data_IF_523314893158
#
_entry.id   IF_523314893158
#
_cell.length_a   1.000
_cell.length_b   1.000
_cell.length_c   1.000
_cell.angle_alpha   90.00
_cell.angle_beta   90.00
_cell.angle_gamma   90.00
#
_symmetry.space_group_name_H-M   'P 1'
#
loop_
_entity.id
_entity.type
_entity.pdbx_description
1 polymer ?
#
# COMPACT_ATOMS: atom_id res chain seq x y z
N UNK A 1 5.54 31.60 -15.22
CA UNK A 1 6.06 30.22 -15.09
C UNK A 1 5.23 29.90 -13.71
N UNK A 2 4.56 29.35 -14.55
CA UNK A 2 2.59 28.51 -13.56
C UNK A 2 3.39 28.11 -12.19
N UNK A 3 2.45 28.57 -11.54
CA UNK A 3 2.23 28.17 -10.14
C UNK A 3 2.09 26.58 -9.33
N UNK A 4 1.31 26.03 -10.60
CA UNK A 4 1.34 24.68 -10.75
C UNK A 4 3.01 23.85 -11.09
N UNK A 5 3.68 24.91 -11.54
CA UNK A 5 5.40 24.19 -12.05
C UNK A 5 6.06 23.60 -10.22
N UNK A 6 5.82 24.89 -9.39
CA UNK A 6 6.24 25.05 -7.93
C UNK A 6 6.00 23.86 -7.21
N UNK A 7 4.28 23.96 -6.97
CA UNK A 7 3.60 23.37 -6.33
C UNK A 7 3.61 21.50 -6.38
N UNK A 8 3.57 21.15 -7.78
CA UNK A 8 4.66 19.93 -8.52
C UNK A 8 6.27 19.21 -8.11
N UNK A 9 6.34 20.48 -7.73
CA UNK A 9 8.00 20.74 -7.76
C UNK A 9 8.39 20.09 -6.17
N UNK A 10 7.47 21.20 -5.54
CA UNK A 10 7.62 20.58 -4.03
C UNK A 10 6.92 19.33 -3.31
N UNK A 11 6.18 19.36 -3.57
CA UNK A 11 5.58 18.12 -4.03
C UNK A 11 6.51 16.69 -3.90
N UNK A 12 7.35 17.14 -5.29
CA UNK A 12 7.96 15.77 -5.67
C UNK A 12 9.19 15.60 -4.74
N UNK A 13 9.88 16.88 -3.91
CA UNK A 13 10.64 17.09 -3.26
C UNK A 13 10.15 16.51 -1.66
N UNK A 14 8.87 16.50 -1.07
CA UNK A 14 8.20 16.10 -0.01
C UNK A 14 8.41 14.74 -0.48
N UNK A 15 7.79 14.31 -1.60
CA UNK A 15 7.73 13.07 -1.48
C UNK A 15 8.99 12.01 -1.22
N UNK A 16 10.19 13.00 -2.10
CA UNK A 16 11.54 11.81 -2.26
C UNK A 16 12.00 11.96 -0.83
N UNK A 17 11.59 13.12 0.05
CA UNK A 17 12.30 12.75 1.77
C UNK A 17 11.37 11.86 2.47
N UNK A 18 10.06 11.79 1.85
CA UNK A 18 9.42 10.98 2.86
C UNK A 18 9.80 9.54 2.73
N UNK A 19 9.50 9.05 1.22
CA UNK A 19 10.45 7.81 0.69
C UNK A 19 11.53 7.65 1.43
N UNK A 20 12.55 8.27 1.35
CA UNK A 20 13.93 8.15 2.01
C UNK A 20 13.72 7.65 3.82
N UNK A 21 12.48 8.35 4.07
CA UNK A 21 12.55 8.27 5.84
C UNK A 21 11.42 6.97 5.85
N UNK A 22 11.13 6.26 5.02
CA UNK A 22 10.12 5.18 4.77
C UNK A 22 11.52 4.37 4.65
N UNK A 23 12.49 4.22 4.15
CA UNK A 23 13.55 3.16 3.74
C UNK A 23 14.09 2.96 5.03
N UNK A 24 14.62 4.29 5.51
CA UNK A 24 15.52 4.27 6.81
C UNK A 24 14.59 3.98 8.00
N UNK A 25 13.40 3.87 8.33
CA UNK A 25 12.65 3.20 9.42
C UNK A 25 11.97 2.09 8.51
N UNK A 26 12.31 0.55 8.66
CA UNK A 26 12.10 -0.40 7.75
C UNK A 26 10.18 -1.20 8.62
N UNK A 27 11.09 -0.91 9.70
CA UNK A 27 9.85 -1.78 10.58
C UNK A 27 8.56 -1.32 10.44
N UNK A 28 8.40 0.13 10.63
CA UNK A 28 6.81 0.79 10.37
C UNK A 28 6.09 0.08 8.97
N UNK A 29 6.83 0.47 8.24
CA UNK A 29 6.67 -0.05 6.52
C UNK A 29 6.66 -1.80 6.67
N UNK A 30 7.26 -2.68 7.29
CA UNK A 30 7.67 -4.03 7.17
C UNK A 30 5.99 -4.16 7.82
N UNK A 31 5.74 -3.83 9.01
CA UNK A 31 4.44 -4.31 9.79
C UNK A 31 3.30 -4.18 8.85
N UNK A 32 3.28 -2.40 7.87
CA UNK A 32 1.43 -2.13 7.13
C UNK A 32 1.87 -2.93 5.52
N UNK A 33 2.92 -3.36 5.57
CA UNK A 33 2.78 -4.25 4.22
C UNK A 33 2.54 -6.05 4.87
N UNK A 34 3.27 -6.22 5.87
CA UNK A 34 3.20 -7.75 6.68
C UNK A 34 2.30 -8.42 6.40
N UNK A 35 0.95 -7.38 6.93
CA UNK A 35 -0.35 -7.94 7.58
C UNK A 35 -1.26 -8.63 5.63
N UNK A 36 -1.13 -7.60 5.07
CA UNK A 36 -1.74 -8.00 3.61
C UNK A 36 -0.84 -9.19 2.87
N UNK A 37 0.65 -9.28 3.42
CA UNK A 37 1.20 -10.12 2.97
C UNK A 37 1.29 -11.97 3.29
N UNK A 38 0.37 -11.61 4.79
CA UNK A 38 -0.11 -12.88 5.41
C UNK A 38 -1.38 -13.07 5.05
N UNK A 39 -1.94 -12.09 4.69
CA UNK A 39 -3.31 -12.81 4.15
C UNK A 39 -3.08 -13.43 2.11
N UNK A 40 -2.65 -12.78 1.96
CA UNK A 40 -2.09 -13.13 0.14
C UNK A 40 -1.28 -15.02 0.50
N UNK A 41 -0.52 -14.75 1.59
CA UNK A 41 -0.04 -16.59 1.68
C UNK A 41 -1.18 -17.44 2.25
N UNK A 42 -1.99 -16.64 2.81
CA UNK A 42 -3.09 -17.85 3.32
C UNK A 42 -3.80 -17.92 2.23
N UNK A 43 -4.73 -16.79 1.71
CA UNK A 43 -5.53 -17.12 0.71
C UNK A 43 -5.00 -18.06 -0.50
N UNK A 44 -3.23 -18.03 -1.02
CA UNK A 44 -3.00 -18.51 -1.90
C UNK A 44 -2.53 -19.83 -1.05
N UNK A 45 -1.72 -20.17 -0.56
CA UNK A 45 -1.86 -21.30 0.15
C UNK A 45 -2.35 -22.19 0.93
N UNK A 46 -3.72 -21.73 2.08
CA UNK A 46 -4.39 -22.43 2.46
C UNK A 46 -5.84 -22.71 1.70
N UNK A 47 -6.18 -21.32 1.30
CA UNK A 47 -7.70 -21.66 0.63
C UNK A 47 -7.60 -22.15 -1.47
N UNK A 48 -6.45 -21.32 -1.30
CA UNK A 48 -6.24 -21.60 -3.16
C UNK A 48 -5.67 -23.32 -3.46
N UNK A 49 -4.91 -23.82 -2.39
CA UNK A 49 -5.03 -25.46 -2.45
C UNK A 49 -5.90 -26.12 -2.04
N UNK A 50 -7.06 -25.56 -1.32
CA UNK A 50 -8.20 -26.16 -1.27
C UNK A 50 -9.26 -26.20 -2.21
N UNK A 51 -9.21 -24.91 -2.81
CA UNK A 51 -10.12 -24.37 -3.84
C UNK A 51 -10.06 -24.65 -5.34
N UNK A 52 -10.67 -26.12 -5.97
CA UNK A 52 -10.24 -26.25 -7.27
C UNK A 52 -11.30 -25.55 -8.07
N UNK A 53 -11.21 -24.14 -8.28
CA UNK A 53 -11.93 -22.97 -9.08
C UNK A 53 -12.04 -23.90 -10.85
N UNK A 54 -12.42 -24.85 -10.92
CA UNK A 54 -12.51 -25.52 -12.24
C UNK A 54 -11.02 -24.81 -13.27
N UNK A 55 -11.31 -23.91 -14.63
CA UNK A 55 -10.44 -23.73 -15.75
C UNK A 55 -9.81 -22.85 -15.49
N UNK A 56 -9.99 -21.59 -14.06
CA UNK A 56 -9.15 -20.84 -13.87
C UNK A 56 -8.94 -20.86 -12.53
N UNK A 57 -7.27 -20.31 -12.14
CA UNK A 57 -7.08 -20.21 -11.19
C UNK A 57 -7.73 -19.14 -10.26
N UNK A 58 -8.30 -19.97 -8.96
CA UNK A 58 -8.44 -19.25 -7.54
C UNK A 58 -7.64 -17.75 -7.24
N UNK A 59 -6.41 -18.06 -7.66
CA UNK A 59 -5.81 -17.12 -7.03
C UNK A 59 -5.45 -15.96 -7.95
N UNK A 60 -5.90 -15.92 -9.54
CA UNK A 60 -6.01 -15.09 -10.37
C UNK A 60 -7.39 -14.13 -9.86
N UNK A 61 -8.30 -14.79 -9.40
CA UNK A 61 -9.31 -13.83 -8.84
C UNK A 61 -9.12 -12.91 -7.68
N UNK A 62 -8.94 -14.00 -6.90
CA UNK A 62 -8.14 -12.72 -4.97
C UNK A 62 -6.85 -12.02 -5.39
N UNK A 63 -6.09 -12.25 -6.08
CA UNK A 63 -4.35 -11.33 -6.01
C UNK A 63 -4.88 -9.42 -6.13
N UNK A 64 -5.71 -9.21 -7.19
CA UNK A 64 -5.92 -8.16 -7.34
C UNK A 64 -6.72 -7.26 -6.49
N UNK A 65 -7.89 -7.73 -5.38
CA UNK A 65 -8.66 -7.67 -4.76
C UNK A 65 -7.68 -7.39 -3.59
N UNK A 66 -6.65 -8.10 -2.92
CA UNK A 66 -6.02 -7.91 -1.56
C UNK A 66 -4.97 -7.19 -2.61
N UNK A 67 -4.10 -6.54 -3.13
CA UNK A 67 -3.33 -5.85 -3.57
C UNK A 67 -4.09 -4.59 -3.52
N UNK A 68 -5.59 -4.25 -3.91
CA UNK A 68 -6.14 -3.28 -3.87
C UNK A 68 -6.11 -2.55 -2.77
N UNK A 69 -7.14 -3.69 -1.47
CA UNK A 69 -6.66 -3.79 -0.29
C UNK A 69 -5.65 -2.93 0.51
N UNK A 70 -4.29 -3.69 0.17
CA UNK A 70 -2.91 -2.99 0.80
C UNK A 70 -3.04 -1.66 -0.36
N UNK A 71 -3.10 -1.15 -1.22
CA UNK A 71 -2.56 0.35 -1.57
C UNK A 71 -3.34 1.19 -0.78
N UNK A 72 -4.88 1.17 -0.29
CA UNK A 72 -6.02 1.29 -0.19
C UNK A 72 -5.82 1.98 1.04
N UNK A 73 -4.89 0.82 2.27
CA UNK A 73 -4.55 0.90 3.53
C UNK A 73 -3.63 1.74 3.22
N UNK A 74 -2.41 1.51 2.68
CA UNK A 74 -1.39 2.62 2.38
C UNK A 74 -2.23 4.19 1.90
N UNK A 75 -2.79 4.33 1.44
CA UNK A 75 -3.27 6.06 1.14
C UNK A 75 -3.92 6.47 2.19
N UNK A 76 -4.76 5.71 2.51
CA UNK A 76 -5.90 5.65 3.79
C UNK A 76 -4.66 6.56 5.34
N UNK A 77 -3.28 6.07 5.43
CA UNK A 77 -2.39 5.98 6.22
C UNK A 77 -1.74 7.42 6.03
N UNK A 78 -1.61 8.22 4.98
CA UNK A 78 -0.75 8.85 4.19
C UNK A 78 -2.22 10.35 4.74
N UNK A 79 -3.48 10.02 4.55
CA UNK A 79 -4.28 11.09 4.27
C UNK A 79 -4.34 11.30 6.12
N UNK A 80 -4.65 10.05 6.76
CA UNK A 80 -4.63 10.09 8.25
C UNK A 80 -3.59 11.24 8.56
N UNK A 81 -2.26 10.89 8.37
CA UNK A 81 -1.12 11.31 8.79
C UNK A 81 -1.19 13.50 8.48
N UNK A 82 -1.64 13.49 7.37
CA UNK A 82 -1.87 14.80 6.71
C UNK A 82 -2.62 15.28 7.44
N UNK A 83 -3.76 14.55 8.02
CA UNK A 83 -5.37 15.30 8.52
C UNK A 83 -5.04 15.63 10.06
N UNK A 84 -3.94 14.78 10.92
CA UNK A 84 -3.43 15.07 11.92
C UNK A 84 -2.27 16.19 11.81
N UNK A 85 -1.30 16.16 10.69
CA UNK A 85 -0.50 17.86 11.06
C UNK A 85 -1.56 18.81 10.45
N UNK A 86 -2.55 18.90 9.76
CA UNK A 86 -3.31 20.11 9.83
C UNK A 86 -4.00 20.29 11.04
N UNK A 87 -4.39 19.90 12.04
CA UNK A 87 -4.99 20.11 13.43
C UNK A 87 -3.90 20.75 14.25
N UNK A 88 -2.93 20.17 14.22
CA UNK A 88 -1.72 21.02 15.50
C UNK A 88 -1.26 21.90 14.80
#
# INVERSE_FOLDING_TARGET
MTTLSYAAADSATMLRRNLRHMLRYPSMTLMLVGLPVIFLLLFVYVFGGAISSGSKSYVSYLLPGILLITVATGIAYVGFRLFLDMQS
#
